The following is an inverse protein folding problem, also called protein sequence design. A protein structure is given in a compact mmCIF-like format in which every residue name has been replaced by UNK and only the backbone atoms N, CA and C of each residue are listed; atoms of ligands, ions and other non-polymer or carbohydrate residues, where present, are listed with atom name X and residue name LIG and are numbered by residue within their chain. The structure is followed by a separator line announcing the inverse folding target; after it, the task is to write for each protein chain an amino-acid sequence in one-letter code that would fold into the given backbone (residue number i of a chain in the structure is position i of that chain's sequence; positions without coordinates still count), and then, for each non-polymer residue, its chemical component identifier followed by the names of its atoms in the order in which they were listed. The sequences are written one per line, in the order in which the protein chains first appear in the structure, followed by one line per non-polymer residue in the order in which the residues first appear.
data_IF_103496594663
#
_entry.id   IF_103496594663
#
_cell.length_a   1.000
_cell.length_b   1.000
_cell.length_c   1.000
_cell.angle_alpha   90.00
_cell.angle_beta   90.00
_cell.angle_gamma   90.00
#
_symmetry.space_group_name_H-M   'P 1'
#
loop_
_entity.id
_entity.type
_entity.pdbx_description
1 polymer ?
#
# COMPACT_ATOMS: atom_id res chain seq x y z
N UNK A 1 7.07 12.27 4.55
CA UNK A 1 6.86 11.00 5.66
C UNK A 1 8.51 11.42 6.50
N UNK A 2 8.46 10.75 7.38
CA UNK A 2 9.70 10.50 8.64
C UNK A 2 10.30 8.80 8.54
N UNK A 3 11.56 9.72 9.04
CA UNK A 3 11.87 7.36 8.96
C UNK A 3 12.07 7.34 11.05
N UNK A 4 11.68 5.85 11.28
CA UNK A 4 11.95 5.33 12.51
C UNK A 4 13.91 6.10 13.03
N UNK A 5 13.69 6.44 14.70
CA UNK A 5 14.73 6.56 14.48
C UNK A 5 16.02 5.55 14.84
N UNK A 6 16.96 5.53 13.86
CA UNK A 6 18.51 5.01 14.17
C UNK A 6 18.60 3.54 12.85
N UNK A 7 17.52 4.33 11.78
CA UNK A 7 17.22 3.95 10.34
C UNK A 7 19.09 4.09 9.34
N UNK A 8 19.97 2.95 9.33
CA UNK A 8 20.77 3.07 8.54
C UNK A 8 20.88 4.11 7.16
N UNK A 9 21.74 4.76 6.97
CA UNK A 9 21.35 6.34 5.82
C UNK A 9 21.33 5.39 4.46
N UNK A 10 22.14 4.31 3.96
CA UNK A 10 21.30 3.31 2.98
C UNK A 10 20.08 3.11 3.34
N UNK A 11 19.58 2.42 3.83
CA UNK A 11 18.11 2.06 3.94
C UNK A 11 17.44 3.55 3.63
N UNK A 12 17.60 4.37 4.31
CA UNK A 12 16.66 5.83 4.11
C UNK A 12 17.04 6.34 2.47
N UNK A 13 18.40 6.17 2.06
CA UNK A 13 18.59 6.03 0.53
C UNK A 13 17.61 5.13 -0.22
N UNK A 14 17.45 4.23 -0.18
CA UNK A 14 16.98 3.30 -0.83
C UNK A 14 15.12 3.55 -1.00
N UNK A 15 14.57 3.89 -0.30
CA UNK A 15 13.39 4.47 0.06
C UNK A 15 13.09 5.84 -0.19
N UNK A 16 14.18 6.53 -0.67
CA UNK A 16 14.11 7.77 -1.34
C UNK A 16 14.49 7.64 -2.29
N UNK A 17 14.97 7.28 -3.08
CA UNK A 17 15.28 6.60 -4.23
C UNK A 17 14.38 6.05 -5.12
N UNK A 18 13.38 5.04 -4.25
CA UNK A 18 12.14 4.42 -4.58
C UNK A 18 11.04 5.39 -4.59
N UNK A 19 10.59 6.13 -4.10
CA UNK A 19 9.77 7.64 -3.82
C UNK A 19 10.05 8.69 -5.35
N UNK A 20 11.56 8.45 -5.34
CA UNK A 20 11.23 9.07 -6.59
C UNK A 20 10.95 8.79 -7.88
N UNK A 21 11.62 7.45 -8.04
CA UNK A 21 11.64 6.53 -9.33
C UNK A 21 9.28 6.39 -9.80
N UNK A 22 8.77 6.42 -8.63
CA UNK A 22 7.54 6.56 -8.74
C UNK A 22 7.17 7.97 -8.80
N UNK A 23 7.43 8.89 -8.38
CA UNK A 23 6.88 10.36 -9.17
C UNK A 23 7.52 10.43 -10.21
N UNK A 24 8.37 9.89 -10.46
CA UNK A 24 9.17 9.88 -12.48
C UNK A 24 8.19 8.85 -13.32
N UNK A 25 8.16 8.11 -12.75
CA UNK A 25 7.64 6.70 -13.82
C UNK A 25 6.40 5.97 -13.88
N UNK A 26 5.90 6.41 -12.42
CA UNK A 26 4.28 5.86 -12.06
C UNK A 26 3.35 6.37 -12.79
N UNK A 27 1.69 5.81 -12.95
CA UNK A 27 0.55 6.72 -13.03
C UNK A 27 0.44 8.15 -12.79
N UNK A 28 -0.68 8.32 -12.77
CA UNK A 28 -1.14 10.04 -11.91
C UNK A 28 -1.93 9.35 -10.82
N UNK A 29 -2.06 8.52 -10.69
CA UNK A 29 -2.77 7.90 -9.45
C UNK A 29 -1.44 7.83 -8.63
N UNK A 30 -0.21 6.64 -8.33
CA UNK A 30 0.75 6.30 -8.03
C UNK A 30 1.83 7.90 -7.62
N UNK A 31 1.79 8.59 -8.37
CA UNK A 31 2.30 10.05 -8.39
C UNK A 31 1.62 10.70 -7.48
N UNK A 32 0.15 10.62 -7.26
CA UNK A 32 -0.70 11.54 -6.17
C UNK A 32 -0.64 10.42 -4.82
N UNK A 33 -0.57 9.57 -4.87
CA UNK A 33 -0.36 8.75 -3.22
C UNK A 33 1.37 8.53 -2.81
N UNK A 34 1.99 8.59 -3.98
CA UNK A 34 3.57 9.11 -3.35
C UNK A 34 3.82 10.42 -2.95
N UNK A 35 3.47 11.35 -3.56
CA UNK A 35 3.66 12.69 -3.57
C UNK A 35 2.57 13.06 -2.04
N UNK A 36 1.59 12.06 -1.29
CA UNK A 36 1.18 12.62 -0.39
C UNK A 36 1.69 12.14 0.65
N UNK A 37 2.69 10.55 0.67
CA UNK A 37 3.21 9.88 1.55
C UNK A 37 4.80 10.43 2.09
N UNK A 38 5.10 11.46 1.04
CA UNK A 38 6.16 12.04 0.85
C UNK A 38 6.23 13.55 1.34
N UNK A 39 4.94 14.28 1.77
CA UNK A 39 4.54 15.32 2.15
C UNK A 39 3.75 14.88 3.55
N UNK A 40 3.92 13.61 3.69
CA UNK A 40 3.00 14.03 5.26
C UNK A 40 3.67 13.64 6.08
N UNK A 41 3.57 12.73 7.17
CA UNK A 41 4.28 12.92 8.63
C UNK A 41 4.69 10.61 9.03
N UNK A 42 3.93 10.51 7.81
CA UNK A 42 3.74 8.81 7.71
C UNK A 42 4.79 8.27 7.97
N UNK A 43 4.93 7.14 9.22
CA UNK A 43 6.60 6.78 9.55
C UNK A 43 6.96 5.69 8.43
N UNK A 44 8.08 5.68 7.89
CA UNK A 44 8.57 4.41 7.54
C UNK A 44 9.74 3.81 8.34
N UNK A 45 9.53 2.21 8.67
CA UNK A 45 10.37 1.46 9.42
C UNK A 45 11.21 0.29 8.58
N UNK A 46 12.63 -0.01 9.36
CA UNK A 46 12.91 -1.21 8.39
C UNK A 46 13.58 -2.06 9.17
N UNK A 47 12.84 -3.60 9.43
CA UNK A 47 12.37 -4.39 9.99
C UNK A 47 13.12 -5.69 9.55
N UNK A 48 13.77 -6.58 10.38
CA UNK A 48 14.08 -7.94 9.26
C UNK A 48 12.97 -8.63 9.03
N UNK A 49 12.91 -9.45 8.10
CA UNK A 49 11.60 -10.48 7.47
C UNK A 49 11.40 -11.08 8.78
N UNK A 50 12.34 -11.32 9.62
CA UNK A 50 11.80 -12.47 10.97
C UNK A 50 10.43 -11.40 11.76
N UNK A 51 10.87 -10.06 11.62
CA UNK A 51 9.89 -9.95 12.68
C UNK A 51 8.36 -9.17 12.27
N UNK A 52 8.74 -9.03 10.71
CA UNK A 52 7.26 -8.71 9.98
C UNK A 52 6.45 -9.47 9.07
N UNK A 53 7.13 -10.39 8.75
CA UNK A 53 6.75 -11.96 7.78
C UNK A 53 6.39 -11.53 6.58
N UNK A 54 6.85 -10.61 5.89
CA UNK A 54 6.45 -10.31 4.64
C UNK A 54 7.59 -9.22 3.93
N UNK A 55 7.83 -8.89 3.19
CA UNK A 55 8.41 -8.22 2.36
C UNK A 55 8.53 -6.11 2.63
N UNK A 56 7.01 -5.97 3.05
CA UNK A 56 6.16 -4.76 3.80
C UNK A 56 4.62 -5.23 4.43
N UNK A 57 4.88 -4.28 5.36
CA UNK A 57 3.39 -4.47 6.04
C UNK A 57 2.87 -2.90 5.99
N UNK A 58 1.93 -2.55 6.18
CA UNK A 58 1.24 -1.75 6.40
C UNK A 58 0.40 -1.23 7.67
N UNK A 59 0.20 -0.69 8.65
CA UNK A 59 -1.00 -0.18 9.57
C UNK A 59 -0.45 0.96 10.28
N UNK A 60 -1.48 0.93 11.61
CA UNK A 60 -1.66 2.25 12.70
C UNK A 60 0.32 2.45 13.53
N UNK A 61 0.44 3.57 13.75
CA UNK A 61 1.90 3.86 14.75
C UNK A 61 0.98 3.55 16.28
N UNK A 62 -0.11 4.52 16.48
CA UNK A 62 -0.66 3.85 17.70
C UNK A 62 -2.21 4.12 17.50
N UNK A 63 -3.25 2.36 18.14
CA UNK A 63 -4.56 2.81 17.24
C UNK A 63 -5.48 3.53 18.69
N UNK A 64 -4.89 3.84 19.50
CA UNK A 64 -5.50 4.70 20.60
C UNK A 64 -5.51 6.08 20.41
N UNK A 65 -4.08 6.34 20.47
CA UNK A 65 -4.03 7.90 19.95
C UNK A 65 -4.98 7.89 18.86
N UNK A 66 -4.57 7.25 17.52
CA UNK A 66 -5.59 7.32 16.35
C UNK A 66 -7.03 7.63 16.41
N UNK A 67 -7.32 6.68 17.58
CA UNK A 67 -9.08 6.71 17.68
C UNK A 67 -9.40 8.21 18.45
N UNK A 68 -8.32 8.34 19.51
CA UNK A 68 -8.65 9.66 20.08
C UNK A 68 -8.81 11.06 19.40
N UNK A 69 -7.97 10.88 18.19
CA UNK A 69 -7.62 11.90 17.32
C UNK A 69 -9.31 12.36 16.72
N UNK A 70 -9.36 10.95 15.55
CA UNK A 70 -10.99 10.80 15.17
C UNK A 70 -12.01 11.56 15.80
N UNK A 71 -12.19 11.49 17.38
CA UNK A 71 -13.21 11.78 18.21
C UNK A 71 -13.27 13.06 18.16
N UNK A 72 -12.19 13.95 18.34
CA UNK A 72 -11.63 15.43 18.76
C UNK A 72 -11.20 16.03 17.30
N UNK A 73 -11.17 15.76 16.26
CA UNK A 73 -10.74 16.52 14.92
C UNK A 73 -11.10 16.25 13.67
N UNK A 74 -11.47 16.88 13.23
CA UNK A 74 -11.55 16.80 11.79
C UNK A 74 -10.30 16.74 10.89
N UNK A 75 -9.73 15.39 10.33
CA UNK A 75 -8.32 15.27 9.87
C UNK A 75 -8.16 15.28 8.27
N UNK A 76 -7.16 16.10 7.86
CA UNK A 76 -7.09 16.15 6.39
C UNK A 76 -6.24 14.52 5.85
N UNK A 77 -6.26 13.96 4.90
CA UNK A 77 -5.66 12.53 4.26
C UNK A 77 -4.50 12.99 4.46
N UNK A 78 -3.39 14.13 4.54
CA UNK A 78 -2.09 14.29 5.15
C UNK A 78 -1.87 14.00 6.66
N UNK A 79 -2.80 14.60 6.97
CA UNK A 79 -2.78 14.59 8.91
C UNK A 79 -3.15 13.18 8.98
N UNK A 80 -4.37 12.32 8.13
CA UNK A 80 -4.43 10.81 8.88
C UNK A 80 -2.78 9.98 8.23
N UNK A 81 -2.60 10.76 7.07
CA UNK A 81 -1.29 9.80 6.61
C UNK A 81 -0.03 9.64 8.12
N UNK A 82 -0.32 10.47 8.62
CA UNK A 82 0.97 11.04 9.82
C UNK A 82 0.49 9.86 11.14
N UNK A 83 -0.45 8.88 11.18
CA UNK A 83 -0.82 8.05 12.05
C UNK A 83 -0.30 6.70 11.46
N UNK A 84 -0.45 6.83 10.03
CA UNK A 84 0.40 5.32 9.36
C UNK A 84 1.76 4.98 9.19
N UNK A 85 1.93 3.72 9.18
CA UNK A 85 3.65 3.48 8.63
C UNK A 85 3.16 2.19 8.10
N UNK A 86 4.42 2.49 7.15
CA UNK A 86 4.97 1.51 6.44
C UNK A 86 5.99 0.58 6.41
N UNK A 87 6.54 -0.40 7.00
CA UNK A 87 7.59 -1.08 7.69
C UNK A 87 7.96 -2.21 6.29
N UNK A 88 9.09 -2.18 5.77
CA UNK A 88 9.74 -2.58 4.89
C UNK A 88 11.02 -3.44 5.45
N UNK A 89 10.91 -4.59 4.57
CA UNK A 89 11.91 -5.64 5.22
C UNK A 89 13.13 -5.59 4.87
N UNK A 90 14.73 -5.47 5.60
CA UNK A 90 16.06 -5.20 5.40
C UNK A 90 16.22 -6.07 4.39
N UNK A 91 15.94 -7.49 4.00
CA UNK A 91 16.11 -8.41 3.40
C UNK A 91 15.94 -8.31 2.00
N UNK A 92 14.91 -7.35 1.70
CA UNK A 92 13.82 -7.36 0.58
C UNK A 92 14.14 -5.91 0.40
N UNK A 93 14.55 -4.86 0.93
CA UNK A 93 15.08 -3.90 0.68
C UNK A 93 15.47 -3.24 -1.10
N UNK A 94 16.66 -4.21 -1.10
CA UNK A 94 17.25 -4.31 -2.51
C UNK A 94 16.71 -5.21 -3.48
N UNK A 95 15.85 -6.19 -3.35
CA UNK A 95 16.01 -7.78 -3.79
C UNK A 95 14.34 -8.01 -3.82
N UNK A 96 13.29 -7.84 -2.92
CA UNK A 96 12.31 -7.97 -2.85
C UNK A 96 10.60 -7.36 -3.72
N UNK A 97 9.95 -8.24 -4.45
CA UNK A 97 8.62 -7.53 -5.15
C UNK A 97 7.83 -6.99 -4.83
N UNK A 98 7.34 -6.06 -5.82
CA UNK A 98 7.72 -5.75 -7.24
C UNK A 98 8.67 -4.98 -8.00
N UNK A 99 9.76 -4.39 -8.17
CA UNK A 99 10.73 -5.36 -7.29
C UNK A 99 12.25 -4.46 -6.51
N UNK A 100 12.12 -4.70 -5.24
CA UNK A 100 12.93 -4.46 -4.37
C UNK A 100 11.81 -3.11 -3.62
N UNK A 101 12.89 -1.89 -3.25
CA UNK A 101 11.87 -0.94 -2.28
C UNK A 101 10.60 -0.17 -2.89
N UNK A 102 10.84 0.06 -4.19
CA UNK A 102 9.86 0.75 -5.35
C UNK A 102 8.21 -0.30 -5.36
N UNK A 103 8.55 -1.70 -5.69
CA UNK A 103 7.20 -2.17 -5.63
C UNK A 103 6.92 -2.92 -4.30
N UNK A 104 7.39 -2.45 -3.22
CA UNK A 104 7.46 -2.29 -1.90
C UNK A 104 5.89 -1.09 -1.87
N UNK A 105 6.80 0.13 -1.95
CA UNK A 105 6.20 1.19 -2.09
C UNK A 105 4.88 1.62 -2.99
N UNK A 106 4.87 0.64 -3.77
CA UNK A 106 3.74 1.02 -4.51
C UNK A 106 2.45 0.32 -4.02
N UNK A 107 2.88 -1.45 -3.41
CA UNK A 107 1.52 -1.42 -2.86
C UNK A 107 1.46 -1.36 -1.64
N UNK A 108 2.47 -1.33 -0.44
CA UNK A 108 2.31 -0.57 0.66
C UNK A 108 1.62 0.76 0.91
N UNK A 109 1.97 1.36 -0.60
CA UNK A 109 1.87 2.77 -0.24
C UNK A 109 0.08 3.07 -0.71
N UNK A 110 -0.06 1.80 -1.28
CA UNK A 110 -1.93 2.11 -1.62
C UNK A 110 -2.42 1.65 -0.62
N UNK A 111 -2.39 0.66 0.69
CA UNK A 111 -2.78 0.14 1.48
C UNK A 111 -2.84 1.64 2.50
N UNK A 112 -1.25 2.03 2.33
CA UNK A 112 -1.15 3.17 3.67
C UNK A 112 -2.34 4.28 3.36
N UNK A 113 -2.78 4.78 2.13
CA UNK A 113 -3.43 5.95 1.54
C UNK A 113 -4.58 5.08 2.03
N UNK A 114 -5.00 4.10 1.45
CA UNK A 114 -6.62 3.77 1.76
C UNK A 114 -7.14 4.04 3.66
N UNK A 115 -5.83 3.25 4.50
CA UNK A 115 -6.44 3.35 5.73
C UNK A 115 -6.41 4.93 5.90
N UNK A 116 -5.46 5.79 5.66
CA UNK A 116 -5.43 7.40 5.66
C UNK A 116 -7.54 7.91 5.73
N UNK A 117 -7.82 7.70 4.00
CA UNK A 117 -8.84 7.48 4.07
C UNK A 117 -10.02 7.05 4.70
N UNK A 118 -9.61 5.96 5.05
CA UNK A 118 -10.31 5.74 6.27
C UNK A 118 -10.87 6.59 7.68
N UNK A 119 -9.34 6.87 7.65
CA UNK A 119 -9.57 7.92 9.25
C UNK A 119 -9.57 8.89 9.07
N UNK A 120 -9.26 9.70 8.08
CA UNK A 120 -9.96 11.02 7.34
C UNK A 120 -11.27 10.70 7.51
N UNK A 121 -12.08 10.11 6.84
CA UNK A 121 -13.47 9.89 6.44
C UNK A 121 -14.20 9.49 7.82
N UNK A 122 -13.63 8.69 9.03
CA UNK A 122 -14.12 8.13 9.98
C UNK A 122 -14.56 9.65 11.13
N UNK A 123 -13.09 10.66 10.93
CA UNK A 123 -13.22 11.82 11.76
C UNK A 123 -13.95 13.00 11.42
N UNK A 124 -14.45 13.06 10.28
CA UNK A 124 -15.61 13.81 9.55
C UNK A 124 -17.03 13.40 9.38
N UNK A 125 -17.59 12.61 10.20
CA UNK A 125 -18.85 11.72 10.07
C UNK A 125 -19.62 12.48 10.69
N UNK A 126 -19.31 13.42 11.04
CA UNK A 126 -20.62 14.67 11.57
C UNK A 126 -21.19 15.53 10.24
N UNK A 127 -20.11 15.90 9.15
CA UNK A 127 -20.07 16.65 8.03
C UNK A 127 -20.37 15.76 7.38
N UNK A 128 -20.34 14.56 7.18
CA UNK A 128 -20.36 13.97 5.67
C UNK A 128 -20.22 11.89 6.29
N UNK A 129 -21.96 11.87 6.83
CA UNK A 129 -22.28 10.52 7.28
C UNK A 129 -22.18 9.83 6.49
N UNK A 130 -22.74 10.02 4.63
CA UNK A 130 -23.31 8.95 4.15
C UNK A 130 -21.90 8.61 2.80
N UNK A 131 -20.83 9.48 2.64
CA UNK A 131 -19.46 8.98 2.25
C UNK A 131 -18.36 8.67 3.29
N UNK A 132 -18.67 7.62 4.26
CA UNK A 132 -17.50 6.74 5.21
C UNK A 132 -16.97 5.76 3.98
N UNK A 133 -15.86 5.93 4.08
CA UNK A 133 -14.49 5.04 3.18
C UNK A 133 -13.75 3.47 3.98
N UNK A 134 -14.57 2.89 3.67
CA UNK A 134 -14.16 1.17 4.72
C UNK A 134 -14.30 0.15 3.78
N UNK A 135 -13.28 0.19 3.32
CA UNK A 135 -12.77 -1.27 2.11
C UNK A 135 -12.67 -2.33 2.88
N UNK A 136 -13.05 -3.65 2.47
CA UNK A 136 -13.00 -4.77 2.98
C UNK A 136 -11.45 -5.29 2.79
N UNK A 137 -11.18 -5.74 3.11
CA UNK A 137 -9.26 -6.56 2.59
C UNK A 137 -9.53 -7.04 1.26
N UNK A 138 -10.42 -7.94 0.95
CA UNK A 138 -10.48 -8.18 -0.37
C UNK A 138 -10.48 -7.14 -1.54
N UNK A 139 -11.25 -5.75 -0.64
CA UNK A 139 -10.64 -4.42 -1.74
C UNK A 139 -9.69 -3.58 -2.10
N UNK A 140 -8.75 -4.03 -0.63
CA UNK A 140 -6.96 -3.23 0.15
C UNK A 140 -6.47 -3.99 -1.23
N UNK A 141 -6.57 -5.45 -1.19
CA UNK A 141 -5.43 -6.71 -1.72
C UNK A 141 -5.61 -5.94 -3.36
N UNK A 142 -6.97 -6.38 -4.01
CA UNK A 142 -7.11 -5.95 -5.06
C UNK A 142 -6.30 -4.66 -5.66
N UNK A 143 -7.17 -3.86 -5.41
CA UNK A 143 -6.19 -2.46 -5.67
C UNK A 143 -4.90 -2.40 -5.51
N UNK A 144 -4.64 -2.83 -4.79
CA UNK A 144 -2.80 -2.56 -4.35
C UNK A 144 -1.98 -3.88 -5.35
N UNK A 145 -2.74 -4.95 -5.66
CA UNK A 145 -2.33 -5.66 -6.86
C UNK A 145 -2.45 -4.95 -8.33
N UNK A 146 -3.61 -4.36 -8.72
CA UNK A 146 -4.11 -3.97 -10.06
C UNK A 146 -3.14 -2.66 -10.04
N UNK A 147 -2.87 -1.71 -8.89
CA UNK A 147 -2.01 -0.61 -8.69
C UNK A 147 -0.65 -1.17 -8.87
N UNK A 148 0.02 -2.31 -8.43
CA UNK A 148 1.50 -2.94 -8.69
C UNK A 148 1.38 -3.13 -10.35
N UNK A 149 0.50 -4.00 -10.88
CA UNK A 149 0.28 -4.52 -11.97
C UNK A 149 0.70 -2.92 -12.88
N UNK A 150 0.04 -1.91 -12.97
CA UNK A 150 0.06 -0.88 -13.61
C UNK A 150 1.44 -0.10 -13.64
N UNK A 151 2.06 -0.29 -12.16
CA UNK A 151 3.29 0.32 -11.94
C UNK A 151 4.71 -0.58 -13.07
N UNK A 152 4.26 -1.79 -12.83
CA UNK A 152 5.06 -2.73 -13.74
C UNK A 152 5.38 -2.47 -15.10
N UNK A 153 3.62 -2.13 -15.56
CA UNK A 153 3.69 -2.11 -17.14
C UNK A 153 4.52 -0.39 -17.24
N UNK A 154 4.45 0.42 -16.28
CA UNK A 154 4.99 1.98 -16.84
C UNK A 154 6.45 1.61 -16.70
N UNK A 155 7.27 0.96 -15.86
CA UNK A 155 8.57 0.44 -15.58
C UNK A 155 9.17 -0.11 -17.04
N UNK A 156 8.21 -1.26 -17.55
CA UNK A 156 8.53 -2.27 -18.45
C UNK A 156 9.75 -3.00 -18.92
N UNK A 157 10.62 -3.15 -17.27
CA UNK A 157 11.79 -3.61 -17.82
C UNK A 157 11.35 -5.25 -17.55
N UNK A 158 12.05 -6.40 -18.42
CA UNK A 158 12.10 -7.82 -17.93
C UNK A 158 11.50 -8.20 -17.16
N UNK A 159 12.70 -8.37 -16.09
CA UNK A 159 12.25 -8.52 -15.04
C UNK A 159 10.89 -7.85 -14.15
N UNK A 160 10.24 -6.69 -14.29
CA UNK A 160 9.09 -6.65 -13.76
C UNK A 160 8.27 -7.28 -14.03
N UNK A 161 8.32 -7.60 -15.77
CA UNK A 161 7.26 -8.07 -16.65
C UNK A 161 7.29 -9.62 -16.08
N UNK A 162 8.02 -10.40 -15.62
CA UNK A 162 8.99 -11.49 -15.58
C UNK A 162 7.98 -11.72 -14.17
N UNK A 163 8.32 -11.25 -13.03
CA UNK A 163 7.55 -11.29 -11.58
C UNK A 163 6.21 -10.95 -11.55
N UNK A 164 6.02 -10.29 -12.24
CA UNK A 164 4.39 -9.84 -12.63
C UNK A 164 3.36 -11.30 -13.59
N UNK A 165 4.11 -11.55 -14.37
CA UNK A 165 3.76 -12.76 -14.93
C UNK A 165 3.63 -14.01 -14.16
N UNK A 166 4.41 -13.83 -13.08
CA UNK A 166 4.91 -15.25 -12.15
C UNK A 166 3.75 -14.98 -10.88
N UNK A 167 3.54 -13.52 -10.35
CA UNK A 167 2.26 -13.49 -9.55
C UNK A 167 0.69 -13.22 -10.06
N UNK A 168 1.16 -13.73 -11.63
CA UNK A 168 -0.54 -13.28 -11.74
C UNK A 168 -1.28 -12.15 -11.26
N UNK A 169 -0.02 -11.12 -11.44
CA UNK A 169 -0.46 -10.25 -11.45
C UNK A 169 -0.91 -9.00 -12.46
N UNK A 170 0.40 -9.69 -14.34
CA UNK A 170 0.01 -9.90 -15.16
C UNK A 170 -0.12 -10.59 -16.23
N UNK A 171 -0.33 -10.84 -17.20
CA UNK A 171 -1.01 -11.59 -18.37
C UNK A 171 -0.28 -11.28 -19.57
N UNK A 172 -0.53 -12.18 -20.30
CA UNK A 172 -0.19 -12.17 -22.10
C UNK A 172 -0.67 -13.01 -23.40
N UNK A 173 -1.06 -12.37 -24.04
CA UNK A 173 -1.85 -13.60 -24.84
C UNK A 173 -1.05 -14.16 -25.94
N UNK A 174 0.30 -14.05 -26.04
CA UNK A 174 1.33 -14.68 -26.72
C UNK A 174 2.61 -14.73 -26.03
N UNK A 175 3.86 -15.59 -26.13
CA UNK A 175 4.96 -15.52 -25.24
C UNK A 175 5.99 -14.55 -25.41
N UNK A 176 5.58 -14.05 -26.83
CA UNK A 176 6.32 -12.67 -27.45
C UNK A 176 5.43 -11.61 -27.35
N UNK A 177 4.04 -11.63 -27.15
CA UNK A 177 2.98 -10.41 -26.88
C UNK A 177 3.16 -8.60 -25.68
N UNK A 178 2.92 -7.97 -25.53
CA UNK A 178 2.56 -6.84 -24.26
C UNK A 178 1.61 -7.60 -23.55
N UNK A 179 2.83 -7.67 -22.10
CA UNK A 179 1.89 -7.18 -20.98
C UNK A 179 0.77 -6.39 -20.68
N UNK A 180 -0.36 -7.28 -20.23
CA UNK A 180 -1.30 -6.86 -19.49
C UNK A 180 -1.54 -6.73 -17.88
N UNK A 181 -2.29 -5.59 -17.35
CA UNK A 181 -2.70 -6.07 -16.50
C UNK A 181 -4.20 -7.66 -16.15
N UNK A 182 -3.70 -8.48 -15.91
CA UNK A 182 -4.48 -9.90 -15.63
C UNK A 182 -5.67 -9.67 -14.01
N UNK A 183 -6.94 -9.34 -14.58
CA UNK A 183 -7.30 -8.69 -13.42
C UNK A 183 -8.46 -10.37 -12.72
N UNK A 184 -8.40 -11.64 -13.94
CA UNK A 184 -8.80 -12.54 -13.92
C UNK A 184 -7.45 -13.64 -12.91
N UNK A 185 -6.14 -13.12 -13.47
CA UNK A 185 -5.33 -13.40 -12.59
C UNK A 185 -5.27 -12.73 -10.95
N UNK A 186 -4.99 -11.86 -11.13
CA UNK A 186 -5.12 -10.96 -9.55
C UNK A 186 -6.48 -11.40 -8.47
N UNK A 187 -7.61 -11.82 -9.60
CA UNK A 187 -8.78 -12.60 -8.61
C UNK A 187 -8.42 -14.32 -8.56
N UNK A 188 -7.94 -14.87 -9.16
CA UNK A 188 -6.95 -16.20 -8.54
C UNK A 188 -6.07 -15.87 -7.56
N UNK A 189 -5.32 -14.87 -7.82
CA UNK A 189 -3.99 -14.52 -6.74
C UNK A 189 -4.75 -14.68 -5.33
N UNK A 190 -5.93 -13.98 -5.36
CA UNK A 190 -6.79 -13.25 -3.94
C UNK A 190 -7.57 -14.50 -3.28
N UNK A 191 -7.69 -15.53 -4.04
CA UNK A 191 -8.34 -16.36 -3.80
C UNK A 191 -7.29 -17.89 -3.09
N UNK A 192 -6.68 -18.13 -4.02
CA UNK A 192 -5.50 -18.72 -3.53
C UNK A 192 -4.30 -19.06 -2.77
N UNK A 193 -3.60 -17.35 -2.77
CA UNK A 193 -2.90 -16.88 -1.91
C UNK A 193 -3.28 -16.52 -0.73
N UNK A 194 -4.09 -15.81 0.03
CA UNK A 194 -4.86 -14.85 0.39
C UNK A 194 -6.43 -15.68 1.42
N UNK A 195 -7.03 -16.62 0.30
CA UNK A 195 -8.37 -17.15 0.93
C UNK A 195 -8.97 -16.33 0.57
N UNK A 196 -9.09 -14.92 -0.39
CA UNK A 196 -9.90 -14.02 -0.53
C UNK A 196 -10.90 -14.06 -1.76
N UNK A 197 -12.38 -13.81 -1.50
CA UNK A 197 -12.82 -13.85 -2.78
C UNK A 197 -14.36 -12.94 -2.84
N UNK A 198 -14.21 -11.89 -3.03
CA UNK A 198 -15.60 -11.31 -3.22
C UNK A 198 -16.79 -11.95 -3.99
N UNK A 199 -18.02 -11.30 -2.42
CA UNK A 199 -19.28 -11.40 -2.27
C UNK A 199 -18.94 -12.87 -1.41
N UNK A 200 -17.97 -14.02 -1.17
CA UNK A 200 -18.51 -15.05 -0.01
C UNK A 200 -17.39 -14.98 0.99
N UNK A 201 -16.04 -14.20 0.82
CA UNK A 201 -14.96 -14.31 1.75
C UNK A 201 -14.44 -12.58 1.55
N UNK A 202 -14.43 -11.78 1.50
CA UNK A 202 -14.40 -10.66 1.41
C UNK A 202 -13.29 -10.26 2.28
N UNK A 203 -13.04 -10.51 3.71
CA UNK A 203 -12.05 -10.31 4.80
C UNK A 203 -13.07 -9.15 5.80
N UNK A 204 -12.02 -8.89 6.70
CA UNK A 204 -12.24 -7.99 7.79
C UNK A 204 -12.44 -6.54 6.91
N UNK A 205 -13.06 -5.31 7.35
CA UNK A 205 -13.02 -3.81 6.66
C UNK A 205 -12.06 -3.22 7.19
N UNK A 206 -11.33 -2.38 6.63
CA UNK A 206 -9.66 -1.82 7.03
C UNK A 206 -10.17 -1.05 8.65
N UNK A 207 -11.21 -0.41 9.28
CA UNK A 207 -11.82 0.25 10.01
C UNK A 207 -11.37 -1.12 11.79
N UNK A 208 -11.66 -2.25 11.56
CA UNK A 208 -11.72 -3.60 11.82
C UNK A 208 -10.20 -3.99 11.80
N UNK A 209 -9.69 -4.02 10.62
CA UNK A 209 -8.14 -4.39 10.87
C UNK A 209 -7.22 -3.20 11.75
N UNK A 210 -7.56 -2.33 11.50
CA UNK A 210 -6.87 -1.07 12.32
C UNK A 210 -7.50 -0.97 13.73
N UNK A 211 -8.32 -1.10 14.20
CA UNK A 211 -9.33 -1.53 15.51
C UNK A 211 -9.63 0.22 15.14
N UNK A 212 -10.18 1.07 14.26
CA UNK A 212 -10.95 2.07 14.24
C UNK A 212 -12.52 1.89 14.87
N UNK A 213 -12.66 3.27 15.33
CA UNK A 213 -14.03 4.01 15.69
C UNK A 213 -14.72 5.00 15.55
N UNK A 214 -15.54 4.73 14.46
CA UNK A 214 -16.27 6.29 14.26
C UNK A 214 -16.56 6.88 15.00
N UNK A 215 -16.41 7.97 14.85
CA UNK A 215 -16.63 9.50 15.84
C UNK A 215 -18.35 9.56 15.95
#
# INVERSE_FOLDING_TARGET
MRFEKGIAKKYRRSVEDAFRSILENGTDLQKSIAGNIVRSKMLVRVKPVSEINASGITGLIDPDSTNQRIANEILSLRDALGEVYIAIAEETIDTGGQRGCEGTFVHEGRHAYDFAQTIASFSDTETNPLSIFDPTLFELEWEAHRISGEYMLCINKDEYLHEGLHLMILGREAETGPCFVDIEGIARRLRESYGLERGKNEGPHASALLGLRLK
#
